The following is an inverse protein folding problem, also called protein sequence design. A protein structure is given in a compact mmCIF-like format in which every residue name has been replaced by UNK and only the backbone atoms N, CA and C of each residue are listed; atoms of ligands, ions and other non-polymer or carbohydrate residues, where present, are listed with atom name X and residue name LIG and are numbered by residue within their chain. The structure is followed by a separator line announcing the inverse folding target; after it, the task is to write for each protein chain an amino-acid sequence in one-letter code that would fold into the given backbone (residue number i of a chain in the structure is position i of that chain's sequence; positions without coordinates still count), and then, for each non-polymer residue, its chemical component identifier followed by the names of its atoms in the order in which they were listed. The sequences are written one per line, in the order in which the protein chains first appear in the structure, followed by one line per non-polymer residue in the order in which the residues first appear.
data_IF_770925756748
#
_entry.id   IF_770925756748
#
_cell.length_a   1.000
_cell.length_b   1.000
_cell.length_c   1.000
_cell.angle_alpha   90.00
_cell.angle_beta   90.00
_cell.angle_gamma   90.00
#
_symmetry.space_group_name_H-M   'P 1'
#
loop_
_entity.id
_entity.type
_entity.pdbx_description
1 polymer ?
#
# COMPACT_ATOMS: atom_id res chain seq x y z
N UNK A 1 10.30 13.17 -13.91
CA UNK A 1 11.01 12.49 -12.61
C UNK A 1 12.45 12.34 -13.05
N UNK A 2 13.39 12.67 -11.98
CA UNK A 2 14.46 12.56 -11.64
C UNK A 2 15.48 11.44 -11.71
N UNK A 3 16.33 11.46 -12.90
CA UNK A 3 17.21 10.22 -12.72
C UNK A 3 17.66 9.32 -13.76
N UNK A 4 18.08 8.48 -13.97
CA UNK A 4 18.77 8.29 -15.17
C UNK A 4 17.50 7.03 -15.99
N UNK A 5 17.48 6.82 -17.12
CA UNK A 5 16.38 6.22 -17.70
C UNK A 5 15.89 4.61 -17.13
N UNK A 6 16.99 4.35 -17.02
CA UNK A 6 17.50 2.37 -16.18
C UNK A 6 16.12 2.96 -15.11
N UNK A 7 16.80 3.86 -13.80
CA UNK A 7 15.92 4.12 -12.69
C UNK A 7 14.60 5.06 -12.65
N UNK A 8 14.44 5.64 -13.25
CA UNK A 8 13.21 6.09 -13.79
C UNK A 8 12.56 4.67 -14.44
N UNK A 9 12.69 3.67 -15.36
CA UNK A 9 12.07 2.64 -15.63
C UNK A 9 11.45 1.87 -14.32
N UNK A 10 12.80 1.82 -13.41
CA UNK A 10 12.55 0.85 -12.34
C UNK A 10 11.69 1.75 -11.31
N UNK A 11 11.47 2.60 -11.19
CA UNK A 11 10.98 3.55 -10.20
C UNK A 11 9.49 3.67 -10.38
N UNK A 12 9.08 3.70 -11.83
CA UNK A 12 7.93 3.56 -12.11
C UNK A 12 6.99 2.26 -12.12
N UNK A 13 7.81 1.11 -12.44
CA UNK A 13 7.50 -0.61 -11.92
C UNK A 13 7.86 -0.31 -10.56
N UNK A 14 8.26 -0.07 -9.52
CA UNK A 14 8.31 0.23 -8.23
C UNK A 14 6.46 0.90 -7.82
N UNK A 15 6.10 2.16 -8.26
CA UNK A 15 5.13 3.18 -8.22
C UNK A 15 4.02 1.55 -8.60
N UNK A 16 4.02 1.25 -9.47
CA UNK A 16 2.99 0.53 -9.91
C UNK A 16 2.28 -0.63 -9.57
N UNK A 17 3.83 -1.68 -8.76
CA UNK A 17 3.42 -2.87 -7.92
C UNK A 17 2.69 -2.38 -6.90
N UNK A 18 3.44 -1.37 -6.18
CA UNK A 18 3.14 -0.69 -4.64
C UNK A 18 1.17 -0.39 -4.79
N UNK A 19 0.71 0.53 -6.04
CA UNK A 19 -0.69 0.44 -6.10
C UNK A 19 -1.39 -0.57 -6.37
N UNK A 20 -0.61 -0.91 -7.44
CA UNK A 20 -1.17 -2.81 -7.27
C UNK A 20 -1.29 -3.27 -6.15
N UNK A 21 -0.62 -3.59 -4.74
CA UNK A 21 -0.55 -4.10 -3.66
C UNK A 21 -1.35 -3.28 -2.72
N UNK A 22 -2.03 -2.20 -2.88
CA UNK A 22 -2.48 -1.61 -2.08
C UNK A 22 -4.18 -1.72 -2.55
N UNK A 23 -4.10 -1.79 -3.74
CA UNK A 23 -5.47 -2.16 -4.55
C UNK A 23 -6.19 -3.68 -3.72
N UNK A 24 -4.62 -4.57 -4.01
CA UNK A 24 -5.62 -5.66 -3.39
C UNK A 24 -5.89 -5.81 -1.96
N UNK A 25 -5.24 -5.05 -1.51
CA UNK A 25 -5.39 -4.90 0.16
C UNK A 25 -6.87 -4.16 0.52
N UNK A 26 -7.52 -3.52 -0.65
CA UNK A 26 -8.90 -3.10 -0.81
C UNK A 26 -9.81 -4.11 -1.23
N UNK A 27 -9.06 -4.61 -2.08
CA UNK A 27 -10.32 -6.00 -2.44
C UNK A 27 -10.74 -6.86 -1.27
N UNK A 28 -9.57 -7.25 -1.17
CA UNK A 28 -9.17 -8.17 0.23
C UNK A 28 -10.58 -7.78 1.15
N UNK A 29 -10.32 -6.98 1.77
CA UNK A 29 -10.68 -6.21 2.81
C UNK A 29 -12.75 -5.80 2.49
N UNK A 30 -12.71 -5.94 1.20
CA UNK A 30 -14.33 -5.66 0.82
C UNK A 30 -14.79 -6.94 0.53
N UNK A 31 -14.14 -7.81 0.24
CA UNK A 31 -14.61 -9.33 0.27
C UNK A 31 -14.50 -10.07 1.68
N UNK A 32 -13.37 -9.67 2.62
CA UNK A 32 -13.82 -10.45 4.26
C UNK A 32 -15.21 -9.87 4.44
N UNK A 33 -15.64 -8.32 4.41
CA UNK A 33 -16.73 -7.61 4.96
C UNK A 33 -17.56 -8.47 4.41
N UNK A 34 -17.91 -8.16 2.69
CA UNK A 34 -18.87 -9.09 2.30
C UNK A 34 -19.41 -10.61 2.76
N UNK A 35 -18.35 -11.36 3.21
CA UNK A 35 -18.68 -12.51 3.80
C UNK A 35 -17.98 -13.00 5.32
N UNK A 36 -18.58 -12.00 5.71
CA UNK A 36 -18.28 -12.10 7.22
C UNK A 36 -17.06 -12.28 7.79
N UNK A 37 -16.33 -12.43 7.87
CA UNK A 37 -14.95 -12.90 8.09
C UNK A 37 -14.60 -12.78 9.44
N UNK A 38 -14.17 -13.53 10.46
CA UNK A 38 -14.07 -13.17 11.49
C UNK A 38 -13.03 -12.12 11.82
N UNK A 39 -12.66 -11.05 12.68
CA UNK A 39 -12.20 -9.80 13.17
C UNK A 39 -11.13 -10.26 13.90
N UNK A 40 -10.18 -11.56 13.35
CA UNK A 40 -8.96 -11.20 13.94
C UNK A 40 -8.25 -10.90 13.88
N UNK A 41 -6.47 -11.24 13.95
CA UNK A 41 -5.13 -10.66 14.35
C UNK A 41 -4.98 -9.77 13.11
N UNK A 42 -5.70 -10.70 11.90
CA UNK A 42 -5.10 -10.54 10.46
C UNK A 42 -6.23 -9.44 9.89
N UNK A 43 -7.08 -9.11 10.78
CA UNK A 43 -8.64 -8.24 10.11
C UNK A 43 -8.04 -7.07 9.48
N UNK A 44 -8.02 -6.66 8.40
CA UNK A 44 -7.98 -5.02 7.98
C UNK A 44 -9.78 -4.36 7.95
N UNK A 45 -9.63 -3.33 8.16
CA UNK A 45 -11.01 -2.88 7.72
C UNK A 45 -11.27 -2.07 6.54
N UNK A 46 -11.89 -2.18 5.74
CA UNK A 46 -11.87 -1.58 4.65
C UNK A 46 -12.01 -0.15 4.26
N UNK A 47 -12.12 0.51 5.20
CA UNK A 47 -11.99 2.35 5.44
C UNK A 47 -10.05 2.30 5.96
N UNK A 48 -9.51 1.96 6.43
CA UNK A 48 -7.85 1.54 6.79
C UNK A 48 -7.54 1.37 5.24
N UNK A 49 -7.76 -0.06 4.56
CA UNK A 49 -7.39 -0.60 3.27
C UNK A 49 -7.38 1.02 2.34
N UNK A 50 -9.13 1.41 2.02
CA UNK A 50 -8.63 2.42 1.67
C UNK A 50 -7.86 3.77 1.73
N UNK A 51 -7.82 3.96 3.17
CA UNK A 51 -6.57 5.07 3.50
C UNK A 51 -5.35 5.04 3.04
N UNK A 52 -4.73 3.81 3.74
CA UNK A 52 -3.88 2.99 2.66
C UNK A 52 -3.42 3.11 1.30
N UNK A 53 -4.38 2.97 0.68
CA UNK A 53 -3.86 3.17 -0.70
C UNK A 53 -3.95 4.19 -1.07
N UNK A 54 -4.74 5.23 -0.98
CA UNK A 54 -4.69 6.92 -1.09
C UNK A 54 -3.18 7.71 -0.44
N UNK A 55 -2.75 6.89 0.85
CA UNK A 55 -1.48 7.14 1.00
C UNK A 55 -0.63 6.54 0.00
N UNK A 56 -0.16 5.85 -0.35
CA UNK A 56 0.29 5.24 -1.51
C UNK A 56 0.39 6.52 -2.59
N UNK A 57 -0.70 6.04 -3.31
CA UNK A 57 -0.65 6.92 -4.20
C UNK A 57 -0.44 8.53 -3.99
N UNK A 58 -0.96 9.19 -3.22
CA UNK A 58 -0.65 10.86 -3.09
C UNK A 58 1.10 10.21 -2.55
N UNK A 59 1.80 9.68 -2.08
CA UNK A 59 3.18 9.46 -1.66
C UNK A 59 3.61 9.80 -2.82
N UNK A 60 3.16 8.65 -3.96
CA UNK A 60 4.47 8.82 -4.82
C UNK A 60 4.29 9.88 -5.92
N UNK A 61 2.66 10.36 -5.94
CA UNK A 61 2.51 11.76 -6.90
C UNK A 61 3.62 12.78 -6.25
N UNK A 62 4.10 12.79 -5.01
CA UNK A 62 4.76 13.81 -4.44
C UNK A 62 6.54 13.51 -4.87
N UNK A 63 6.40 12.53 -5.38
CA UNK A 63 8.09 11.80 -5.54
C UNK A 63 8.29 12.13 -7.16
N UNK A 64 9.50 12.94 -6.78
CA UNK A 64 10.09 13.17 -8.30
C UNK A 64 11.79 12.73 -8.53
N UNK A 65 11.67 12.15 -7.55
CA UNK A 65 13.26 11.37 -7.78
C UNK A 65 13.07 9.70 -7.83
N UNK A 66 13.81 8.84 -8.87
CA UNK A 66 13.71 7.52 -9.08
C UNK A 66 15.03 7.00 -8.03
N UNK A 67 15.65 7.44 -7.57
CA UNK A 67 16.55 7.14 -6.51
C UNK A 67 15.73 6.87 -5.45
N UNK A 68 14.96 8.21 -5.03
CA UNK A 68 13.87 8.16 -4.00
C UNK A 68 13.01 6.85 -3.58
N UNK A 69 12.59 6.34 -4.89
CA UNK A 69 11.63 5.92 -4.85
C UNK A 69 11.83 4.25 -4.91
N UNK A 70 13.54 4.28 -5.54
CA UNK A 70 14.25 2.84 -5.58
C UNK A 70 14.63 2.55 -3.94
N UNK A 71 15.15 3.81 -3.04
CA UNK A 71 15.31 3.62 -1.81
C UNK A 71 14.55 3.06 -0.75
N UNK A 72 13.01 3.10 -0.78
CA UNK A 72 12.32 2.77 -0.28
C UNK A 72 11.14 1.81 -0.44
N UNK A 73 11.63 1.30 -1.61
CA UNK A 73 10.95 0.11 -2.24
C UNK A 73 10.51 -0.75 -1.38
N UNK A 74 10.84 -1.51 -0.17
CA UNK A 74 10.50 -2.89 0.54
C UNK A 74 9.44 -2.11 1.59
N UNK A 75 8.90 -0.78 1.80
CA UNK A 75 8.08 -0.25 2.74
C UNK A 75 6.90 -0.60 1.60
N UNK A 76 6.79 -0.49 0.25
CA UNK A 76 5.94 -0.75 0.03
C UNK A 76 5.33 -1.98 -0.78
N UNK A 77 6.22 -3.08 -0.47
CA UNK A 77 5.29 -4.29 -0.72
C UNK A 77 4.16 -4.83 -0.35
N UNK A 78 3.21 -5.39 -1.20
CA UNK A 78 1.86 -6.13 -0.30
C UNK A 78 2.35 -6.24 1.38
N UNK A 79 2.92 -6.99 1.52
CA UNK A 79 3.16 -7.42 3.08
C UNK A 79 3.49 -6.32 3.53
N UNK A 80 4.32 -5.94 3.60
CA UNK A 80 4.89 -4.79 4.40
C UNK A 80 3.39 -3.69 4.58
N UNK A 81 2.78 -3.17 3.26
CA UNK A 81 1.24 -2.66 3.32
C UNK A 81 0.47 -3.62 4.20
N UNK A 82 0.22 -4.84 4.32
CA UNK A 82 -0.54 -5.38 5.00
C UNK A 82 -0.52 -5.19 6.72
N UNK A 83 0.72 -5.37 6.46
CA UNK A 83 1.24 -5.13 8.24
C UNK A 83 1.11 -3.80 9.14
N UNK A 84 1.20 -2.80 8.26
CA UNK A 84 0.94 -1.22 8.27
C UNK A 84 -0.69 -1.14 8.66
N UNK A 85 -1.63 -1.65 8.06
CA UNK A 85 -3.16 -1.51 7.81
C UNK A 85 -3.41 -3.14 8.66
N UNK A 86 -2.84 -3.63 8.63
CA UNK A 86 -3.43 -4.53 9.92
C UNK A 86 -3.00 -3.66 11.91
N UNK A 87 -1.94 -2.88 11.76
CA UNK A 87 -1.70 -1.97 12.72
C UNK A 87 -2.09 -1.33 13.26
N UNK A 88 -2.91 -0.01 12.06
CA UNK A 88 -3.61 1.12 12.19
C UNK A 88 -5.16 0.24 12.45
N UNK A 89 -5.77 -0.80 11.66
CA UNK A 89 -6.87 -1.51 12.07
C UNK A 89 -7.26 -1.11 13.25
N UNK A 90 -6.50 -1.99 14.02
CA UNK A 90 -5.96 -2.28 15.51
C UNK A 90 -6.30 -1.12 16.61
N UNK A 91 -5.28 -0.42 16.15
CA UNK A 91 -4.61 1.41 16.74
C UNK A 91 -6.49 1.55 16.80
N UNK A 92 -7.58 2.09 15.32
CA UNK A 92 -8.63 2.69 15.64
C UNK A 92 -9.84 2.01 16.45
N UNK A 93 -9.43 0.00 16.70
CA UNK A 93 -10.03 0.14 17.40
C UNK A 93 -10.33 -0.18 19.03
N UNK A 94 -9.57 0.70 19.60
CA UNK A 94 -9.21 0.84 20.92
C UNK A 94 -10.21 1.70 21.23
#
# INVERSE_FOLDING_TARGET
MKGTEKQIKWAEDIKAQAIAAAGCIVRNAEKAEANNIPKDVYYISVEVARDIEQMVIAGFDQMDSAAAIIDIRDRFTQSALEKMARAETRRRAQ
#
